data_IF_081064463639
#
_entry.id   IF_081064463639
#
_cell.length_a   1.000
_cell.length_b   1.000
_cell.length_c   1.000
_cell.angle_alpha   90.00
_cell.angle_beta   90.00
_cell.angle_gamma   90.00
#
_symmetry.space_group_name_H-M   'P 1'
#
loop_
_entity.id
_entity.type
_entity.pdbx_description
1 polymer ?
#
# COMPACT_ATOMS: atom_id res chain seq x y z
N UNK A 1 -26.77 3.86 -12.84
CA UNK A 1 -27.11 4.43 -11.54
C UNK A 1 -25.55 4.84 -11.43
N UNK A 2 -25.35 6.20 -10.12
CA UNK A 2 -23.65 6.55 -10.40
C UNK A 2 -23.55 5.26 -9.22
N UNK A 3 -22.48 4.62 -9.62
CA UNK A 3 -21.84 3.39 -8.41
C UNK A 3 -21.00 3.44 -7.57
N UNK A 4 -20.86 5.16 -7.47
CA UNK A 4 -20.01 5.68 -6.42
C UNK A 4 -20.52 6.78 -5.48
N UNK A 5 -21.24 6.73 -4.49
CA UNK A 5 -21.09 7.52 -3.83
C UNK A 5 -20.54 8.14 -2.88
N UNK A 6 -20.49 9.54 -3.11
CA UNK A 6 -19.51 10.88 -2.15
C UNK A 6 -19.66 11.24 -0.86
N UNK A 7 -18.48 10.63 0.30
CA UNK A 7 -18.61 11.24 1.46
C UNK A 7 -17.59 12.18 1.68
N UNK A 8 -18.51 12.96 2.33
CA UNK A 8 -17.18 14.51 2.64
C UNK A 8 -17.55 14.36 4.32
N UNK A 9 -16.01 14.64 4.93
CA UNK A 9 -16.47 14.82 6.51
C UNK A 9 -15.31 16.07 6.85
N UNK A 10 -15.63 16.46 7.82
CA UNK A 10 -14.59 18.13 8.50
C UNK A 10 -13.69 16.84 9.21
N UNK A 11 -12.55 17.06 8.90
CA UNK A 11 -11.68 16.59 10.05
C UNK A 11 -10.51 17.64 10.59
N UNK A 12 -10.04 17.74 11.32
CA UNK A 12 -8.92 18.68 12.41
C UNK A 12 -7.53 18.59 10.79
N UNK A 13 -7.19 19.93 10.62
CA UNK A 13 -5.96 20.47 9.88
C UNK A 13 -4.98 19.26 9.82
N UNK A 14 -4.41 19.28 10.86
CA UNK A 14 -2.97 18.13 11.02
C UNK A 14 -3.24 16.70 10.56
N UNK A 15 -4.47 16.27 9.89
CA UNK A 15 -4.65 15.30 9.57
C UNK A 15 -4.95 15.40 8.13
N UNK A 16 -5.70 16.29 7.76
CA UNK A 16 -5.47 16.99 6.02
C UNK A 16 -4.15 17.04 5.60
N UNK A 17 -3.41 17.64 6.30
CA UNK A 17 -1.72 17.66 5.69
C UNK A 17 -1.17 16.32 6.13
N UNK A 18 -1.48 15.65 7.18
CA UNK A 18 -0.76 14.42 7.13
C UNK A 18 -1.25 13.34 5.37
N UNK A 19 -2.40 13.48 5.25
CA UNK A 19 -3.39 13.21 3.89
C UNK A 19 -2.44 13.67 3.08
N UNK A 20 -2.09 14.79 2.71
CA UNK A 20 -1.80 15.39 1.82
C UNK A 20 0.16 14.75 1.20
N UNK A 21 0.51 15.07 2.58
CA UNK A 21 1.65 14.69 2.51
C UNK A 21 2.63 13.01 1.96
N UNK A 22 1.36 12.26 2.51
CA UNK A 22 1.53 10.78 1.58
C UNK A 22 1.07 10.70 0.43
N UNK A 23 -0.06 11.26 -0.13
CA UNK A 23 -0.17 11.51 -1.57
C UNK A 23 0.59 12.26 -2.32
N UNK A 24 1.76 12.96 -1.60
CA UNK A 24 2.69 13.67 -2.49
C UNK A 24 3.84 12.59 -2.35
N UNK A 25 4.11 12.13 -1.27
CA UNK A 25 5.33 11.21 -1.56
C UNK A 25 5.05 9.89 -2.28
N UNK A 26 3.73 9.12 -2.29
CA UNK A 26 3.33 7.85 -3.03
C UNK A 26 2.75 8.15 -4.48
N UNK A 27 2.97 9.10 -4.86
CA UNK A 27 2.31 10.39 -6.34
C UNK A 27 0.97 9.66 -6.42
N UNK A 28 -0.02 9.49 -5.41
CA UNK A 28 -1.35 9.18 -5.01
C UNK A 28 -2.25 10.20 -4.78
N UNK A 29 -3.54 10.29 -5.45
CA UNK A 29 -4.42 10.92 -4.67
C UNK A 29 -5.21 10.95 -3.25
N UNK A 30 -5.29 12.26 -2.61
CA UNK A 30 -5.93 12.15 -1.24
C UNK A 30 -7.10 11.07 -1.21
N UNK A 31 -7.73 11.23 -2.43
CA UNK A 31 -8.66 9.96 -2.38
C UNK A 31 -8.49 8.58 -2.09
N UNK A 32 -7.52 8.37 -2.39
CA UNK A 32 -6.88 6.82 -2.71
C UNK A 32 -6.13 6.66 -1.29
N UNK A 33 -5.55 7.45 -0.76
CA UNK A 33 -5.43 7.34 0.46
C UNK A 33 -6.34 7.16 1.23
N UNK A 34 -6.86 7.59 1.54
CA UNK A 34 -8.43 8.10 2.60
C UNK A 34 -8.99 6.27 2.27
N UNK A 35 -9.49 6.14 1.17
CA UNK A 35 -9.83 4.86 0.40
C UNK A 35 -9.60 3.45 1.13
N UNK A 36 -8.10 3.96 1.03
CA UNK A 36 -6.97 2.77 1.63
C UNK A 36 -6.86 2.25 3.18
N UNK A 37 -7.03 3.76 3.78
CA UNK A 37 -7.01 3.75 5.28
C UNK A 37 -8.39 3.20 5.77
N UNK A 38 -9.34 3.44 5.09
CA UNK A 38 -10.81 3.13 5.76
C UNK A 38 -11.17 1.51 4.87
N UNK A 39 -10.13 1.06 3.87
CA UNK A 39 -10.07 -0.35 3.60
C UNK A 39 -9.89 -1.19 4.79
N UNK A 40 -8.46 -0.61 5.33
CA UNK A 40 -7.38 -0.81 6.41
C UNK A 40 -8.66 -1.52 7.14
N UNK A 41 -8.83 0.11 7.70
CA UNK A 41 -9.74 -0.31 9.03
C UNK A 41 -10.98 -0.98 8.84
N UNK A 42 -12.02 -1.06 7.95
CA UNK A 42 -12.76 -2.14 8.07
C UNK A 42 -12.21 -3.62 7.32
N UNK A 43 -11.08 -3.71 7.08
CA UNK A 43 -10.62 -4.96 7.38
C UNK A 43 -10.81 -5.68 5.65
N UNK A 44 -11.19 -4.57 4.82
CA UNK A 44 -11.32 -5.10 3.18
C UNK A 44 -9.71 -5.00 2.61
N UNK A 45 -8.70 -4.29 3.28
CA UNK A 45 -7.51 -4.35 2.85
C UNK A 45 -6.27 -4.96 3.73
N UNK A 46 -5.72 -6.16 3.49
CA UNK A 46 -4.89 -6.80 4.31
C UNK A 46 -3.50 -5.89 4.53
N UNK A 47 -2.89 -4.99 5.76
CA UNK A 47 -1.48 -4.49 5.44
C UNK A 47 -0.31 -4.73 5.76
N UNK A 48 -0.89 -5.94 5.75
CA UNK A 48 0.21 -7.01 5.86
C UNK A 48 0.90 -7.67 4.22
N UNK A 49 -0.42 -7.08 3.41
CA UNK A 49 -0.21 -8.05 2.10
C UNK A 49 1.28 -7.64 1.20
N UNK A 50 1.45 -5.96 1.31
CA UNK A 50 2.93 -5.59 0.58
C UNK A 50 3.62 -6.14 1.80
N UNK A 51 4.03 -6.79 2.87
CA UNK A 51 5.57 -7.09 3.38
C UNK A 51 5.31 -8.33 3.02
N UNK A 52 4.37 -9.43 2.90
CA UNK A 52 3.94 -10.87 2.59
C UNK A 52 4.71 -10.55 1.14
N UNK A 53 4.49 -10.24 0.18
CA UNK A 53 5.06 -9.75 -1.15
C UNK A 53 6.08 -9.33 -0.93
N UNK A 54 6.80 -8.74 -0.32
CA UNK A 54 7.95 -8.69 -0.13
C UNK A 54 9.12 -10.00 0.30
N UNK A 55 8.51 -10.60 1.22
CA UNK A 55 8.83 -11.38 1.84
C UNK A 55 8.91 -12.72 1.03
N UNK A 56 8.12 -12.92 0.18
CA UNK A 56 7.59 -13.67 -1.04
C UNK A 56 8.82 -14.03 -2.17
N UNK A 57 8.89 -12.39 -2.49
CA UNK A 57 9.93 -11.66 -3.02
C UNK A 57 11.74 -12.01 -2.67
N UNK A 58 11.96 -11.65 -1.73
CA UNK A 58 13.23 -11.92 -1.32
C UNK A 58 13.73 -13.46 -0.99
N UNK A 59 12.47 -14.15 -1.04
CA UNK A 59 12.58 -15.71 -0.64
C UNK A 59 13.22 -16.20 -2.31
N UNK A 60 12.34 -15.66 -3.42
CA UNK A 60 12.19 -15.93 -4.42
C UNK A 60 14.08 -15.65 -5.21
N UNK A 61 14.71 -14.44 -4.62
CA UNK A 61 16.09 -14.07 -5.04
C UNK A 61 16.95 -15.03 -4.39
N UNK A 62 16.44 -14.97 -3.01
CA UNK A 62 17.70 -15.95 -2.33
C UNK A 62 17.96 -17.50 -3.61
N UNK A 63 16.58 -18.27 -3.19
CA UNK A 63 16.58 -19.22 -4.43
C UNK A 63 17.03 -18.96 -5.39
N UNK A 64 17.06 -17.87 -6.29
CA UNK A 64 17.77 -17.66 -7.66
C UNK A 64 19.05 -17.54 -7.51
N UNK A 65 19.77 -16.53 -6.29
CA UNK A 65 21.15 -16.67 -6.60
C UNK A 65 22.10 -18.09 -5.52
N UNK A 66 21.15 -18.91 -5.00
CA UNK A 66 21.86 -20.08 -5.01
C UNK A 66 21.68 -21.00 -5.77
N UNK A 67 20.96 -20.82 -7.27
CA UNK A 67 21.02 -22.03 -7.93
C UNK A 67 21.93 -21.28 -9.04
N UNK A 68 22.17 -19.73 -9.40
CA UNK A 68 23.29 -19.00 -10.21
C UNK A 68 24.30 -19.42 -9.64
N UNK A 69 24.99 -19.37 -8.08
CA UNK A 69 26.13 -19.39 -7.34
C UNK A 69 26.27 -21.25 -7.79
N UNK A 70 25.80 -22.06 -7.76
CA UNK A 70 25.28 -23.37 -8.23
C UNK A 70 25.99 -23.90 -9.91
N UNK A 71 25.70 -22.81 -10.26
CA UNK A 71 26.12 -23.23 -12.31
C UNK A 71 27.15 -22.23 -12.53
N UNK A 72 27.98 -21.16 -11.08
CA UNK A 72 28.65 -20.36 -12.56
C UNK A 72 30.36 -21.17 -11.56
N UNK A 73 30.02 -22.29 -10.38
CA UNK A 73 31.35 -23.04 -10.00
C UNK A 73 31.14 -24.16 -10.56
#
# INVERSE_FOLDING_TARGET
MAEKPMIGARCPEAWQEKIKNIAQLTGRTEADVVREALGQYLGLVDPKAVKRALDDHEERLSRLEAKLGRLAG
#
